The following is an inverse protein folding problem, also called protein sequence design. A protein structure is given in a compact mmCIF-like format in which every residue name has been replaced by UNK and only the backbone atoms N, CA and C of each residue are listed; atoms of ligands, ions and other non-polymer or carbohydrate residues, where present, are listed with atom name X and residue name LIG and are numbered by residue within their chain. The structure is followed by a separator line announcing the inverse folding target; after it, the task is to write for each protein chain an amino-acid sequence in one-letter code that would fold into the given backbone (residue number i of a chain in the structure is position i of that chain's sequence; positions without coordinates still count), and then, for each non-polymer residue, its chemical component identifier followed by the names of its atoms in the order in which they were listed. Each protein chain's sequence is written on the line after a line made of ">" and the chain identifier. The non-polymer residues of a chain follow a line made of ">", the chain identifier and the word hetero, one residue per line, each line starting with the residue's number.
data_IF_079083711298
#
_entry.id   IF_079083711298
#
_cell.length_a   1.000
_cell.length_b   1.000
_cell.length_c   1.000
_cell.angle_alpha   90.00
_cell.angle_beta   90.00
_cell.angle_gamma   90.00
#
_symmetry.space_group_name_H-M   'P 1'
#
loop_
_entity.id
_entity.type
_entity.pdbx_description
1 polymer ?
#
# COMPACT_ATOMS: atom_id res chain seq x y z
N UNK A 1 -38.58 -2.68 -22.64
CA UNK A 1 -37.87 -1.92 -22.28
C UNK A 1 -36.26 -2.11 -21.44
N UNK A 2 -35.12 -1.92 -21.67
CA UNK A 2 -34.29 -2.28 -20.70
C UNK A 2 -34.32 -0.77 -20.27
N UNK A 3 -34.26 -1.19 -18.65
CA UNK A 3 -33.79 -0.34 -17.15
C UNK A 3 -32.52 -0.04 -17.81
N UNK A 4 -32.74 1.87 -17.87
CA UNK A 4 -31.26 2.42 -17.79
C UNK A 4 -29.95 1.88 -16.44
N UNK A 5 -28.81 2.24 -16.98
CA UNK A 5 -27.91 1.50 -16.27
C UNK A 5 -28.18 2.43 -14.61
N UNK A 6 -28.37 3.65 -14.71
CA UNK A 6 -28.79 4.07 -13.51
C UNK A 6 -30.28 3.51 -12.52
N UNK A 7 -31.27 3.02 -12.97
CA UNK A 7 -32.01 2.33 -12.64
C UNK A 7 -31.75 1.39 -11.67
N UNK A 8 -30.92 0.25 -12.45
CA UNK A 8 -29.71 -0.88 -12.39
C UNK A 8 -29.40 -0.97 -10.92
N UNK A 9 -28.34 0.32 -11.34
CA UNK A 9 -27.87 0.66 -9.71
C UNK A 9 -28.23 0.90 -8.61
N UNK A 10 -29.68 1.63 -8.56
CA UNK A 10 -30.18 2.24 -7.82
C UNK A 10 -30.85 1.07 -7.26
N UNK A 11 -31.49 0.19 -7.95
CA UNK A 11 -32.17 -0.51 -7.17
C UNK A 11 -31.05 -2.02 -6.34
N UNK A 12 -29.91 -2.10 -7.23
CA UNK A 12 -28.98 -2.98 -6.40
C UNK A 12 -28.87 -2.04 -5.20
N UNK A 13 -28.95 -0.70 -4.81
CA UNK A 13 -28.19 -0.13 -3.76
C UNK A 13 -28.97 -0.64 -3.15
N UNK A 14 -30.67 -0.26 -3.07
CA UNK A 14 -31.62 -0.50 -2.65
C UNK A 14 -31.77 -2.03 -2.08
N UNK A 15 -31.44 -2.83 -2.81
CA UNK A 15 -31.19 -4.37 -2.30
C UNK A 15 -30.25 -4.78 -1.20
N UNK A 16 -29.13 -3.90 -1.44
CA UNK A 16 -27.75 -4.33 -0.79
C UNK A 16 -28.20 -3.72 0.90
N UNK A 17 -29.11 -2.54 0.53
CA UNK A 17 -29.25 -1.90 2.13
C UNK A 17 -30.10 -2.53 2.59
N UNK A 18 -31.41 -3.11 1.96
CA UNK A 18 -32.55 -4.09 3.19
C UNK A 18 -31.97 -5.22 3.51
N UNK A 19 -30.43 -5.60 2.61
CA UNK A 19 -30.13 -7.15 2.73
C UNK A 19 -29.21 -6.69 4.43
N UNK A 20 -29.07 -5.48 4.37
CA UNK A 20 -27.60 -4.76 5.67
C UNK A 20 -26.34 -5.42 4.89
N UNK A 21 -25.85 -5.43 3.68
CA UNK A 21 -25.19 -6.19 2.80
C UNK A 21 -24.14 -4.56 2.34
N UNK A 22 -24.72 -3.64 2.64
CA UNK A 22 -24.57 -2.47 2.29
C UNK A 22 -23.41 -1.72 2.88
N UNK A 23 -22.21 -1.58 2.15
CA UNK A 23 -20.52 -1.16 2.95
C UNK A 23 -20.56 0.37 2.53
N UNK A 24 -20.41 0.88 3.59
CA UNK A 24 -19.94 2.84 3.50
C UNK A 24 -18.61 2.83 3.91
N UNK A 25 -17.79 3.94 3.11
CA UNK A 25 -16.58 4.19 3.70
C UNK A 25 -16.57 5.04 5.11
N UNK A 26 -15.70 4.24 5.92
CA UNK A 26 -16.11 5.43 7.72
C UNK A 26 -15.21 6.73 7.29
N UNK A 27 -15.59 7.62 7.70
CA UNK A 27 -15.24 8.84 7.82
C UNK A 27 -14.22 8.93 8.98
N UNK A 28 -13.27 8.66 9.35
CA UNK A 28 -12.40 7.96 10.60
C UNK A 28 -11.51 9.42 10.73
N UNK A 29 -10.64 10.29 11.48
CA UNK A 29 -9.42 10.68 12.00
C UNK A 29 -8.74 9.78 12.33
N UNK A 30 -7.61 10.07 12.10
CA UNK A 30 -6.30 9.01 12.89
C UNK A 30 -5.98 9.84 13.78
N UNK A 31 -5.33 9.11 14.95
CA UNK A 31 -4.54 9.37 16.09
C UNK A 31 -3.96 8.90 16.48
N UNK A 32 -2.76 8.21 16.11
CA UNK A 32 -1.28 7.13 16.25
C UNK A 32 -2.34 5.80 16.88
N UNK A 33 -2.66 5.39 17.46
CA UNK A 33 -3.41 3.70 17.38
C UNK A 33 -4.35 3.90 17.64
N UNK A 34 -5.12 5.59 17.82
CA UNK A 34 -6.90 5.75 17.95
C UNK A 34 -7.12 6.15 16.95
N UNK A 35 -8.77 5.78 16.53
CA UNK A 35 -9.15 6.10 15.21
C UNK A 35 -10.16 7.47 15.91
N UNK A 36 -11.45 8.15 15.62
CA UNK A 36 -11.78 8.82 16.40
C UNK A 36 -12.83 9.17 15.21
N UNK A 37 -14.24 9.00 15.87
CA UNK A 37 -15.45 8.50 15.17
C UNK A 37 -16.67 9.31 15.76
N UNK A 38 -17.20 10.24 15.25
CA UNK A 38 -18.34 11.08 15.85
C UNK A 38 -17.82 11.40 17.11
N UNK A 39 -16.82 11.78 17.26
CA UNK A 39 -15.80 12.67 18.25
C UNK A 39 -15.62 11.77 19.34
N UNK A 40 -15.59 10.53 19.23
CA UNK A 40 -15.46 9.29 20.19
C UNK A 40 -13.97 8.60 20.02
N UNK A 41 -12.69 8.44 20.49
CA UNK A 41 -11.53 8.16 20.51
C UNK A 41 -12.02 6.59 20.37
N UNK A 42 -11.33 5.88 19.39
CA UNK A 42 -11.53 4.36 19.64
C UNK A 42 -10.50 3.42 19.68
N UNK A 43 -9.70 2.34 19.96
CA UNK A 43 -8.34 1.99 19.69
C UNK A 43 -8.49 1.10 18.51
N UNK A 44 -7.65 1.34 17.57
CA UNK A 44 -8.01 0.91 16.24
C UNK A 44 -7.01 -0.59 16.49
N UNK A 45 -7.66 -1.57 16.44
CA UNK A 45 -7.70 -3.10 16.45
C UNK A 45 -7.82 -3.70 15.25
N UNK A 46 -7.82 -3.15 14.06
CA UNK A 46 -8.27 -3.08 12.97
C UNK A 46 -7.11 -2.72 11.72
N UNK A 47 -6.25 -2.14 12.42
CA UNK A 47 -4.74 -1.43 11.94
C UNK A 47 -4.24 -2.72 11.15
N UNK A 48 -3.34 -2.74 10.02
CA UNK A 48 -2.31 -3.46 9.70
C UNK A 48 -0.69 -3.05 9.92
N UNK A 49 -1.00 -2.15 10.65
CA UNK A 49 0.37 -1.31 10.89
C UNK A 49 0.90 -1.64 12.15
N UNK A 50 1.49 -3.00 11.92
CA UNK A 50 1.63 -3.58 13.62
C UNK A 50 3.10 -2.84 14.31
N UNK A 51 3.47 -2.12 13.69
CA UNK A 51 4.94 -1.60 13.95
C UNK A 51 4.36 0.17 14.52
N UNK A 52 3.28 0.23 13.82
CA UNK A 52 3.45 2.35 14.59
C UNK A 52 4.15 2.75 13.51
N UNK A 53 4.50 2.18 12.13
CA UNK A 53 5.44 2.69 11.19
C UNK A 53 4.62 4.38 10.68
N UNK A 54 3.16 3.58 10.21
CA UNK A 54 2.53 4.85 9.85
C UNK A 54 2.23 6.18 10.45
N UNK A 55 2.71 6.39 11.76
CA UNK A 55 2.20 7.44 12.13
C UNK A 55 3.95 7.62 12.91
N UNK A 56 4.43 7.21 13.21
CA UNK A 56 6.23 7.79 13.54
C UNK A 56 6.22 8.81 12.37
N UNK A 57 6.59 10.29 13.07
CA UNK A 57 7.03 11.59 12.50
C UNK A 57 8.61 11.19 12.42
N UNK A 58 9.38 10.79 13.40
CA UNK A 58 10.18 10.76 13.46
C UNK A 58 11.16 10.05 12.53
N UNK A 59 10.30 8.83 12.11
CA UNK A 59 10.80 7.92 11.15
C UNK A 59 11.12 8.53 9.85
N UNK A 60 9.60 9.13 9.37
CA UNK A 60 9.05 10.17 8.51
C UNK A 60 10.13 11.37 7.81
N UNK A 61 10.38 11.74 9.05
CA UNK A 61 11.28 12.79 8.82
C UNK A 61 12.82 12.37 8.39
N UNK A 62 13.11 11.52 9.63
CA UNK A 62 14.49 10.65 8.46
C UNK A 62 14.91 10.40 7.71
N UNK A 63 13.64 9.98 7.16
CA UNK A 63 13.27 9.20 5.73
C UNK A 63 13.16 10.51 4.78
N UNK A 64 12.17 11.58 4.85
CA UNK A 64 12.58 12.64 4.09
C UNK A 64 13.84 13.43 3.84
N UNK A 65 14.99 13.67 5.23
CA UNK A 65 15.81 13.98 5.18
C UNK A 65 17.08 13.01 4.38
N UNK A 66 17.27 11.94 4.24
CA UNK A 66 17.84 10.75 3.57
C UNK A 66 17.66 10.98 1.57
N UNK A 67 16.59 10.96 1.62
CA UNK A 67 15.50 11.58 0.18
C UNK A 67 16.24 13.13 -0.33
N UNK A 68 16.19 13.65 0.55
CA UNK A 68 16.83 15.29 0.11
C UNK A 68 18.24 14.96 0.20
N UNK A 69 19.02 14.28 0.68
CA UNK A 69 20.50 13.98 0.40
C UNK A 69 21.11 13.36 -0.62
N UNK A 70 20.16 12.51 -1.10
CA UNK A 70 20.54 11.64 -2.31
C UNK A 70 20.33 12.23 -3.32
N UNK A 71 19.79 13.61 -3.39
CA UNK A 71 19.37 14.44 -4.69
C UNK A 71 20.60 15.03 -5.36
N UNK A 72 21.82 14.90 -5.02
CA UNK A 72 22.62 15.36 -6.28
C UNK A 72 23.03 15.27 -7.92
N UNK A 73 22.39 14.13 -7.79
CA UNK A 73 22.79 13.08 -9.04
C UNK A 73 21.12 12.85 -9.65
N UNK A 74 20.23 12.45 -8.70
CA UNK A 74 19.00 11.88 -9.04
C UNK A 74 17.98 12.24 -8.24
N UNK A 75 17.31 13.71 -8.78
CA UNK A 75 16.03 13.81 -8.05
C UNK A 75 14.81 12.75 -7.33
N UNK A 76 14.87 12.50 -6.79
CA UNK A 76 13.73 11.65 -6.19
C UNK A 76 12.07 11.81 -6.60
N UNK A 77 11.95 11.32 -7.83
CA UNK A 77 10.40 11.27 -8.04
C UNK A 77 9.47 10.62 -7.63
N UNK A 78 7.79 11.59 -7.57
CA UNK A 78 6.93 11.54 -6.26
C UNK A 78 6.37 10.11 -7.06
N UNK A 79 6.34 9.97 -8.24
CA UNK A 79 5.64 8.61 -8.72
C UNK A 79 6.65 8.49 -10.11
N UNK A 80 5.91 7.28 -10.48
CA UNK A 80 5.68 6.91 -12.06
C UNK A 80 5.43 7.19 -12.79
N UNK A 81 5.99 7.68 -14.01
CA UNK A 81 5.42 8.59 -14.90
C UNK A 81 4.89 7.71 -15.93
N UNK A 82 4.31 6.52 -15.71
CA UNK A 82 4.10 5.47 -17.02
C UNK A 82 4.67 4.10 -16.46
N UNK A 83 4.05 3.04 -17.90
CA UNK A 83 4.38 1.66 -16.78
C UNK A 83 5.66 1.21 -16.82
N UNK A 84 6.08 0.46 -16.18
CA UNK A 84 7.49 -0.11 -16.17
C UNK A 84 8.05 -1.00 -17.27
N UNK A 85 7.71 -1.69 -17.94
CA UNK A 85 7.20 -2.47 -19.23
C UNK A 85 8.11 -0.95 -20.52
N UNK A 86 7.44 0.33 -20.42
CA UNK A 86 7.54 1.45 -21.28
C UNK A 86 8.77 2.49 -20.37
N UNK A 87 8.46 3.36 -19.79
CA UNK A 87 9.47 4.22 -19.37
C UNK A 87 9.38 4.81 -17.57
N UNK A 88 8.32 3.61 -17.30
CA UNK A 88 8.46 4.36 -16.25
C UNK A 88 9.07 3.09 -14.79
N UNK A 89 9.93 2.52 -15.08
CA UNK A 89 10.54 1.86 -14.49
C UNK A 89 11.98 2.57 -14.45
N UNK A 90 12.29 2.40 -12.46
CA UNK A 90 13.38 3.45 -12.12
C UNK A 90 14.64 2.67 -11.11
N UNK A 91 15.42 3.36 -11.55
CA UNK A 91 16.74 2.83 -10.72
C UNK A 91 16.35 2.77 -9.08
N UNK A 92 15.93 3.50 -8.43
CA UNK A 92 15.85 3.45 -7.29
C UNK A 92 14.31 2.23 -6.92
N UNK A 93 13.69 2.10 -8.10
CA UNK A 93 12.55 0.39 -7.70
C UNK A 93 13.43 -0.43 -8.20
N UNK A 94 14.76 -0.54 -8.57
CA UNK A 94 15.34 -1.78 -9.03
C UNK A 94 16.18 -2.24 -8.02
N UNK A 95 16.61 -0.94 -7.47
CA UNK A 95 17.79 -1.28 -5.93
C UNK A 95 16.64 -1.37 -4.62
N UNK A 96 15.38 -1.47 -4.47
CA UNK A 96 14.51 -1.67 -3.53
C UNK A 96 14.66 -3.39 -3.88
N UNK A 97 14.28 -3.47 -5.03
CA UNK A 97 14.58 -5.21 -5.47
C UNK A 97 15.03 -6.18 -5.01
N UNK A 98 16.62 -5.48 -5.10
CA UNK A 98 18.01 -5.94 -4.97
C UNK A 98 17.81 -6.02 -3.88
N UNK A 99 17.50 -4.92 -3.00
CA UNK A 99 17.56 -5.21 -1.62
C UNK A 99 16.99 -6.01 -0.72
N UNK A 100 15.05 -6.52 -1.00
CA UNK A 100 15.23 -6.93 -0.29
C UNK A 100 14.97 -8.60 -0.84
N UNK A 101 15.63 -9.00 -2.11
CA UNK A 101 16.11 -10.16 -3.12
C UNK A 101 17.35 -10.65 -2.02
N UNK A 102 18.19 -9.87 -1.36
CA UNK A 102 19.46 -9.82 -0.66
C UNK A 102 19.17 -10.33 0.75
N UNK A 103 17.79 -9.44 1.33
CA UNK A 103 17.77 -9.43 2.90
C UNK A 103 16.94 -11.32 2.91
N UNK A 104 15.88 -11.62 1.43
CA UNK A 104 15.35 -12.97 1.83
C UNK A 104 16.04 -13.65 1.26
N UNK A 105 16.89 -13.97 0.28
CA UNK A 105 18.12 -14.67 0.14
C UNK A 105 19.03 -15.35 1.72
N UNK A 106 19.22 -13.68 2.43
CA UNK A 106 20.14 -14.65 3.29
C UNK A 106 19.26 -14.93 4.77
N UNK A 107 17.93 -14.98 4.63
CA UNK A 107 17.07 -15.96 5.54
C UNK A 107 17.07 -16.74 5.01
N UNK A 108 17.08 -17.42 3.65
CA UNK A 108 17.04 -18.90 3.23
C UNK A 108 18.34 -19.66 3.48
N UNK A 109 19.44 -18.89 3.05
CA UNK A 109 20.80 -19.10 3.87
C UNK A 109 20.19 -20.04 5.11
N UNK A 110 20.42 -18.89 6.06
CA UNK A 110 20.17 -19.06 7.56
C UNK A 110 19.43 -20.88 7.25
N UNK A 111 18.21 -21.34 6.48
CA UNK A 111 17.56 -21.98 7.15
C UNK A 111 17.76 -23.80 6.22
N UNK A 112 19.18 -23.61 5.53
CA UNK A 112 19.80 -24.57 4.21
C UNK A 112 19.13 -24.33 2.91
N UNK A 113 18.15 -23.68 2.49
CA UNK A 113 17.63 -23.90 0.89
C UNK A 113 18.77 -22.98 0.43
N UNK A 114 18.26 -24.26 -0.95
CA UNK A 114 19.52 -23.72 -2.28
C UNK A 114 18.92 -22.53 -3.45
N UNK A 115 17.26 -22.66 -3.31
CA UNK A 115 16.65 -22.05 -3.95
C UNK A 115 17.28 -20.58 -4.29
N UNK A 116 17.61 -20.13 -5.29
CA UNK A 116 17.62 -18.97 -5.84
C UNK A 116 15.99 -17.76 -5.67
N UNK A 117 15.79 -17.04 -5.56
CA UNK A 117 14.66 -16.14 -5.10
C UNK A 117 14.98 -14.82 -5.96
N UNK A 118 14.11 -14.06 -6.81
CA UNK A 118 13.67 -13.04 -7.49
C UNK A 118 12.79 -12.28 -6.62
N UNK A 119 12.47 -10.88 -6.72
CA UNK A 119 11.63 -9.96 -6.05
C UNK A 119 11.23 -9.23 -7.37
N UNK A 120 9.79 -8.88 -7.16
CA UNK A 120 9.23 -8.14 -8.18
C UNK A 120 8.45 -7.00 -7.35
N UNK A 121 8.54 -5.89 -7.50
CA UNK A 121 7.33 -5.11 -6.67
C UNK A 121 6.22 -4.92 -7.37
N UNK A 122 5.31 -5.00 -6.87
CA UNK A 122 3.78 -4.49 -7.67
C UNK A 122 3.62 -3.35 -6.92
N UNK A 123 2.18 -2.94 -7.77
CA UNK A 123 1.87 -1.81 -7.05
C UNK A 123 0.46 -1.77 -5.98
N UNK A 124 0.15 -2.78 -5.81
CA UNK A 124 -0.75 -3.80 -4.78
C UNK A 124 -0.59 -5.09 -4.56
N UNK A 125 -0.84 -5.45 -3.59
CA UNK A 125 -1.11 -6.87 -2.80
C UNK A 125 -1.92 -7.54 -3.78
N UNK A 126 -2.61 -6.86 -3.94
CA UNK A 126 -3.73 -7.61 -5.02
C UNK A 126 -2.95 -7.96 -6.72
N UNK A 127 -2.38 -6.97 -7.13
CA UNK A 127 -1.81 -7.70 -8.61
C UNK A 127 -0.96 -8.52 -8.26
N UNK A 128 -0.20 -8.57 -7.02
CA UNK A 128 1.24 -8.96 -6.75
C UNK A 128 0.31 -11.28 -6.27
N UNK A 129 -0.91 -11.26 -6.06
CA UNK A 129 -1.58 -12.27 -5.99
C UNK A 129 -2.38 -13.10 -6.82
N UNK A 130 -2.15 -12.46 -8.33
CA UNK A 130 -2.95 -12.94 -9.88
C UNK A 130 -1.51 -12.97 -10.16
N UNK A 131 -0.57 -12.53 -10.38
CA UNK A 131 0.75 -12.90 -11.29
C UNK A 131 1.59 -13.96 -11.35
#
# INVERSE_FOLDING_TARGET
>A
MQNSITERLQSTLADLKAKQQYRQLPNLQHDGRYVISNGKALLNIASNDYLGLGGDTELQAEFLTQVGQLSTTHTPKMSATSSRLLTGNDIQLEALEEELQNWYQSAIEKQSLTDSKSVLVLNSGYHANLG
#
